data_IF_605896174186
#
_entry.id   IF_605896174186
#
_cell.length_a   1.000
_cell.length_b   1.000
_cell.length_c   1.000
_cell.angle_alpha   90.00
_cell.angle_beta   90.00
_cell.angle_gamma   90.00
#
_symmetry.space_group_name_H-M   'P 1'
#
loop_
_entity.id
_entity.type
_entity.pdbx_description
1 polymer ?
#
# COMPACT_ATOMS: atom_id res chain seq x y z
N UNK A 1 -17.84 9.38 12.67
CA UNK A 1 -16.70 8.80 13.52
C UNK A 1 -16.62 10.19 14.30
N UNK A 2 -16.80 10.56 15.81
CA UNK A 2 -16.99 11.69 16.02
C UNK A 2 -15.41 10.82 17.12
N UNK A 3 -14.66 11.92 17.31
CA UNK A 3 -13.73 11.89 18.01
C UNK A 3 -13.13 13.59 18.92
N UNK A 4 -13.21 13.29 20.46
CA UNK A 4 -12.82 13.97 21.18
C UNK A 4 -11.68 13.90 21.31
N UNK A 5 -11.17 15.67 22.30
CA UNK A 5 -9.87 16.21 22.54
C UNK A 5 -9.21 15.47 23.37
N UNK A 6 -9.11 14.17 23.83
CA UNK A 6 -8.67 13.25 24.53
C UNK A 6 -9.04 11.91 24.45
N UNK A 7 -9.02 11.35 23.22
CA UNK A 7 -9.35 10.52 22.69
C UNK A 7 -8.64 9.33 22.81
N UNK A 8 -8.87 8.25 23.97
CA UNK A 8 -7.83 7.08 24.51
C UNK A 8 -7.62 5.89 23.53
N UNK A 9 -8.78 5.64 22.46
CA UNK A 9 -9.09 4.57 21.81
C UNK A 9 -10.04 4.77 20.42
N UNK A 10 -9.34 3.98 19.82
CA UNK A 10 -10.17 4.39 18.16
C UNK A 10 -10.27 2.97 17.90
N UNK A 11 -11.66 2.79 17.62
CA UNK A 11 -12.69 1.42 17.25
C UNK A 11 -13.20 1.69 15.74
N UNK A 12 -12.55 0.56 14.84
CA UNK A 12 -13.36 0.52 13.11
C UNK A 12 -14.16 -0.79 13.50
N UNK A 13 -15.12 -1.32 12.99
CA UNK A 13 -15.39 -2.17 12.29
C UNK A 13 -15.13 -2.85 10.96
N UNK A 14 -14.39 -3.46 10.32
CA UNK A 14 -13.81 -3.58 9.11
C UNK A 14 -14.39 -4.99 8.86
N UNK A 15 -15.70 -4.46 7.53
CA UNK A 15 -16.26 -5.72 6.63
C UNK A 15 -15.26 -6.45 5.65
N UNK A 16 -15.42 -7.59 5.39
CA UNK A 16 -14.63 -8.35 4.70
C UNK A 16 -14.26 -7.61 3.58
N UNK A 17 -13.44 -7.52 2.57
CA UNK A 17 -13.23 -7.45 0.85
C UNK A 17 -12.87 -5.75 1.32
N UNK A 18 -13.00 -4.99 2.26
CA UNK A 18 -12.22 -3.76 2.76
C UNK A 18 -11.04 -3.60 2.52
N UNK A 19 -10.38 -2.19 1.67
CA UNK A 19 -9.13 -1.70 1.73
C UNK A 19 -8.82 -1.44 3.09
N UNK A 20 -7.65 -1.92 3.21
CA UNK A 20 -6.76 -1.74 4.51
C UNK A 20 -6.24 -0.59 4.52
N UNK A 21 -6.15 0.58 3.63
CA UNK A 21 -5.61 1.88 4.01
C UNK A 21 -6.23 2.27 4.76
N UNK A 22 -7.29 2.40 5.26
CA UNK A 22 -7.95 3.15 6.44
C UNK A 22 -7.60 2.52 7.77
N UNK A 23 -7.56 1.18 7.59
CA UNK A 23 -7.26 0.50 8.95
C UNK A 23 -5.95 0.97 9.28
N UNK A 24 -4.70 1.41 8.65
CA UNK A 24 -3.72 1.71 8.61
C UNK A 24 -3.19 3.04 9.17
N UNK A 25 -4.27 3.88 8.40
CA UNK A 25 -4.57 5.34 8.57
C UNK A 25 -4.91 4.94 10.31
N UNK A 26 -6.23 4.52 11.09
CA UNK A 26 -6.52 4.73 12.26
C UNK A 26 -5.30 4.18 13.24
N UNK A 27 -4.99 2.93 12.66
CA UNK A 27 -3.68 2.84 13.87
C UNK A 27 -2.26 3.87 13.60
N UNK A 28 -2.34 4.38 12.67
CA UNK A 28 -1.53 5.66 12.98
C UNK A 28 -1.87 6.77 13.79
N UNK A 29 -3.06 6.94 13.50
CA UNK A 29 -3.84 8.39 13.99
C UNK A 29 -3.70 7.83 15.25
N UNK A 30 -3.94 6.33 15.79
CA UNK A 30 -4.18 6.28 17.49
C UNK A 30 -2.57 6.28 18.13
N UNK A 31 -1.81 6.09 16.94
CA UNK A 31 -0.61 6.06 17.87
C UNK A 31 0.16 7.73 18.14
N UNK A 32 -0.46 8.69 17.41
CA UNK A 32 0.27 9.68 17.08
C UNK A 32 -0.74 10.64 18.41
N UNK A 33 -1.90 10.31 18.82
CA UNK A 33 -2.52 10.78 20.03
C UNK A 33 -2.13 9.59 21.36
N UNK A 34 -1.38 9.26 21.07
CA UNK A 34 -1.37 7.95 22.51
C UNK A 34 -2.38 7.08 22.37
N UNK A 35 -3.06 6.74 21.60
CA UNK A 35 -4.63 5.83 21.77
C UNK A 35 -4.08 4.20 21.19
N UNK A 36 -5.11 3.46 21.81
CA UNK A 36 -4.90 2.36 20.68
C UNK A 36 -6.20 1.99 19.72
N UNK A 37 -5.61 1.34 18.64
CA UNK A 37 -6.54 1.28 17.21
C UNK A 37 -7.19 -0.10 18.11
N UNK A 38 -8.63 -0.53 17.81
CA UNK A 38 -8.89 -1.80 17.53
C UNK A 38 -10.11 -2.13 16.46
N UNK A 39 -9.58 -3.04 16.00
CA UNK A 39 -10.34 -3.40 14.72
C UNK A 39 -10.81 -4.38 14.72
N UNK A 40 -12.51 -4.23 14.78
CA UNK A 40 -13.84 -5.28 15.27
C UNK A 40 -14.24 -6.22 13.90
N UNK A 41 -13.61 -7.36 13.65
CA UNK A 41 -14.28 -8.36 12.27
C UNK A 41 -15.24 -9.49 12.62
N UNK A 42 -15.77 -9.27 11.70
CA UNK A 42 -17.21 -10.10 11.97
C UNK A 42 -16.53 -11.94 12.24
N UNK A 43 -15.71 -12.08 11.85
CA UNK A 43 -15.79 -13.84 12.06
C UNK A 43 -14.21 -14.32 11.81
N UNK A 44 -13.35 -15.42 11.91
CA UNK A 44 -12.25 -15.70 12.56
C UNK A 44 -11.50 -15.41 10.86
N UNK A 45 -12.26 -15.98 9.97
CA UNK A 45 -11.78 -15.40 8.39
C UNK A 45 -11.45 -14.08 7.90
N UNK A 46 -12.60 -13.71 7.88
CA UNK A 46 -12.37 -12.10 8.21
C UNK A 46 -11.13 -11.72 8.80
N UNK A 47 -10.98 -12.16 10.30
CA UNK A 47 -9.39 -11.90 11.22
C UNK A 47 -8.20 -12.59 10.02
N UNK A 48 -8.40 -13.96 9.60
CA UNK A 48 -7.06 -14.17 8.88
C UNK A 48 -7.09 -13.16 7.36
N UNK A 49 -8.09 -12.78 6.77
CA UNK A 49 -7.65 -12.31 5.54
C UNK A 49 -7.36 -10.54 5.86
N UNK A 50 -7.70 -9.82 7.27
CA UNK A 50 -7.48 -8.95 7.84
C UNK A 50 -5.89 -9.12 8.27
N UNK A 51 -5.76 -10.25 8.10
CA UNK A 51 -3.72 -10.58 8.83
C UNK A 51 -3.11 -10.60 7.72
N UNK A 52 -3.45 -10.64 6.45
CA UNK A 52 -2.59 -11.09 5.53
C UNK A 52 -2.16 -9.67 5.23
N UNK A 53 -0.56 -9.64 5.08
CA UNK A 53 -0.20 -7.97 4.77
C UNK A 53 -1.08 -7.56 3.47
N UNK A 54 0.06 -5.83 3.57
CA UNK A 54 -0.98 -5.11 2.89
C UNK A 54 -0.09 -5.24 1.06
N UNK A 55 -1.31 -5.30 0.25
CA UNK A 55 -1.17 -5.62 -1.00
C UNK A 55 -1.39 -4.21 -2.07
N UNK A 56 -2.09 -3.18 -1.69
CA UNK A 56 -2.15 -2.25 -1.80
C UNK A 56 -2.25 -0.60 -1.20
N UNK A 57 -1.85 0.34 -1.29
CA UNK A 57 -1.48 1.54 -0.52
C UNK A 57 -1.58 2.42 -1.12
N UNK A 58 -2.43 3.29 -1.32
CA UNK A 58 -2.80 5.05 -1.78
C UNK A 58 -2.70 6.21 -0.60
N UNK A 59 -1.96 7.22 -0.84
CA UNK A 59 -1.74 7.87 -0.21
C UNK A 59 -1.57 9.40 -0.99
N UNK A 60 -1.88 10.32 -0.19
CA UNK A 60 -1.70 11.83 -0.59
C UNK A 60 -0.54 12.30 -0.05
N UNK A 61 -0.17 13.02 -0.76
CA UNK A 61 1.78 13.87 -0.39
C UNK A 61 1.19 15.04 0.36
N UNK A 62 -0.21 15.97 0.02
CA UNK A 62 -0.30 17.10 0.92
C UNK A 62 -0.20 16.77 2.53
N UNK A 63 -0.42 15.25 2.96
CA UNK A 63 -0.46 14.76 4.28
C UNK A 63 1.35 15.49 4.64
N UNK A 64 1.53 15.58 5.39
CA UNK A 64 2.89 16.09 6.05
C UNK A 64 4.20 15.31 6.18
N UNK A 65 5.27 15.60 5.63
CA UNK A 65 6.07 14.36 5.52
C UNK A 65 6.75 13.43 6.36
N UNK A 66 6.31 13.95 7.92
CA UNK A 66 6.28 12.87 8.71
C UNK A 66 4.88 12.15 9.11
N UNK A 67 4.17 12.63 8.62
CA UNK A 67 2.86 11.82 8.96
C UNK A 67 3.06 10.22 7.57
N UNK A 68 3.07 10.81 6.46
CA UNK A 68 3.53 9.94 5.16
C UNK A 68 4.70 8.93 5.63
N UNK A 69 5.83 9.39 6.12
CA UNK A 69 6.81 8.60 6.39
C UNK A 69 6.55 7.55 7.19
N UNK A 70 5.70 8.03 8.83
CA UNK A 70 4.98 7.09 9.43
C UNK A 70 4.13 5.74 8.70
N UNK A 71 3.64 6.34 8.01
CA UNK A 71 2.39 5.56 7.04
C UNK A 71 3.42 4.21 6.60
N UNK A 72 4.75 4.81 6.07
CA UNK A 72 4.84 4.07 4.68
C UNK A 72 5.69 3.03 5.59
N UNK A 73 6.54 3.72 7.09
CA UNK A 73 7.20 2.85 7.43
C UNK A 73 6.36 1.66 8.35
N UNK A 74 4.98 2.11 8.80
CA UNK A 74 3.90 1.00 9.42
C UNK A 74 3.64 0.23 7.56
N UNK A 75 3.55 0.31 7.14
CA UNK A 75 2.86 -0.30 5.74
C UNK A 75 4.07 -1.82 5.49
N UNK A 76 5.42 -0.96 5.59
CA UNK A 76 6.40 -2.29 5.08
C UNK A 76 6.74 -2.83 6.10
N UNK A 77 6.13 -2.45 7.34
CA UNK A 77 6.78 -3.70 7.99
C UNK A 77 5.23 -4.98 8.35
N UNK A 78 4.32 -4.55 7.37
CA UNK A 78 3.49 -5.68 7.08
C UNK A 78 2.59 -5.89 5.92
N UNK A 79 3.60 -5.93 4.53
CA UNK A 79 3.96 -5.75 3.39
C UNK A 79 3.35 -7.53 3.16
N UNK A 80 2.44 -7.77 2.51
CA UNK A 80 1.68 -9.36 1.85
C UNK A 80 3.34 -9.96 0.93
N UNK A 81 3.43 -11.06 1.46
CA UNK A 81 4.34 -12.07 1.03
C UNK A 81 4.41 -12.08 -0.45
N UNK A 82 2.99 -11.59 -1.25
CA UNK A 82 3.20 -11.69 -2.64
C UNK A 82 4.19 -10.56 -3.53
N UNK A 83 4.72 -9.38 -2.40
CA UNK A 83 4.50 -7.91 -2.79
C UNK A 83 3.28 -6.83 -2.44
N UNK A 84 3.30 -5.54 -2.95
CA UNK A 84 2.65 -4.70 -2.70
C UNK A 84 3.05 -3.51 -3.49
N UNK A 85 1.71 -3.05 -4.08
CA UNK A 85 1.98 -1.54 -4.69
C UNK A 85 1.52 -0.20 -4.02
N UNK A 86 2.26 0.60 -4.26
CA UNK A 86 1.90 1.63 -3.28
C UNK A 86 1.88 2.86 -3.84
N UNK A 87 1.09 3.99 -4.01
CA UNK A 87 0.81 4.93 -4.88
C UNK A 87 0.48 6.19 -3.62
N UNK A 88 1.18 7.15 -4.49
CA UNK A 88 1.67 8.91 -3.54
C UNK A 88 0.97 9.58 -4.89
N UNK A 89 -0.07 10.36 -4.33
CA UNK A 89 -0.84 11.67 -5.04
C UNK A 89 -0.69 12.50 -4.80
N UNK A 90 0.11 13.84 -5.24
CA UNK A 90 0.97 15.27 -5.18
C UNK A 90 2.22 15.09 -5.09
N UNK A 91 2.71 13.94 -5.92
CA UNK A 91 3.91 14.18 -4.73
C UNK A 91 5.32 14.87 -5.76
N UNK A 92 4.54 16.06 -6.63
CA UNK A 92 5.60 16.79 -6.73
C UNK A 92 5.40 18.02 -5.98
N UNK A 93 4.43 18.06 -5.23
CA UNK A 93 3.83 19.36 -4.42
C UNK A 93 4.95 19.86 -3.17
N UNK A 94 5.78 19.42 -2.82
CA UNK A 94 6.73 19.25 -1.79
C UNK A 94 8.03 20.38 -2.63
N UNK A 95 8.19 21.34 -2.09
CA UNK A 95 9.35 22.82 -2.85
C UNK A 95 10.91 22.22 -2.70
N UNK A 96 10.81 20.81 -2.61
CA UNK A 96 12.27 19.92 -2.36
C UNK A 96 12.10 19.48 -3.98
N UNK A 97 12.39 20.44 -5.01
CA UNK A 97 11.75 19.81 -6.45
C UNK A 97 13.09 18.27 -6.92
N UNK A 98 13.95 18.31 -6.00
CA UNK A 98 15.55 17.65 -6.49
C UNK A 98 15.09 15.77 -5.48
N UNK A 99 14.28 15.85 -4.83
CA UNK A 99 14.21 14.84 -4.03
C UNK A 99 13.08 13.96 -3.79
N UNK A 100 12.31 13.66 -5.47
CA UNK A 100 11.72 12.18 -5.83
C UNK A 100 11.32 11.22 -4.71
N UNK A 101 10.01 11.38 -3.67
CA UNK A 101 10.55 10.33 -2.42
C UNK A 101 10.88 9.18 -3.00
N UNK A 102 11.87 8.88 -1.53
CA UNK A 102 12.91 7.74 -1.68
C UNK A 102 12.43 6.94 -1.19
N UNK A 103 11.89 6.09 -1.72
CA UNK A 103 11.29 4.59 -1.43
C UNK A 103 12.50 3.87 -0.76
N UNK A 104 13.54 4.17 -1.35
CA UNK A 104 14.55 3.13 -0.21
C UNK A 104 14.71 3.80 1.31
N UNK A 105 14.95 5.29 1.35
CA UNK A 105 14.75 5.41 2.75
C UNK A 105 13.93 5.21 3.62
N UNK A 106 12.72 4.36 3.22
CA UNK A 106 11.20 3.57 3.64
C UNK A 106 11.34 2.28 3.82
N UNK A 107 12.36 1.59 3.09
CA UNK A 107 12.13 0.15 3.11
C UNK A 107 12.74 -0.31 4.59
N UNK A 108 11.74 -1.96 4.64
CA UNK A 108 11.76 -2.45 5.95
C UNK A 108 12.90 -3.44 5.32
N UNK A 109 13.44 -4.23 6.14
CA UNK A 109 14.98 -5.27 5.89
C UNK A 109 14.17 -6.14 5.54
N UNK A 110 12.71 -6.43 5.08
CA UNK A 110 12.57 -7.61 4.60
C UNK A 110 11.78 -7.58 3.08
N UNK A 111 11.79 -6.52 2.69
CA UNK A 111 10.96 -5.44 1.29
C UNK A 111 12.28 -5.10 0.28
N UNK A 112 11.72 -4.71 -1.09
CA UNK A 112 12.97 -4.63 -1.95
C UNK A 112 11.81 -3.39 -2.45
N UNK A 113 12.12 -2.36 -3.50
CA UNK A 113 11.78 -1.58 -4.62
C UNK A 113 11.90 -2.46 -5.75
N UNK A 114 11.23 -2.73 -6.17
CA UNK A 114 11.40 -3.54 -8.00
C UNK A 114 11.24 -2.55 -9.08
N UNK A 115 10.69 -1.86 -8.73
CA UNK A 115 10.65 -0.34 -9.91
C UNK A 115 9.89 0.63 -8.91
N UNK A 116 9.85 1.85 -9.86
CA UNK A 116 8.64 3.20 -9.25
C UNK A 116 8.60 3.63 -10.78
N UNK A 117 7.48 4.51 -10.96
CA UNK A 117 6.93 5.24 -12.08
C UNK A 117 6.68 6.32 -11.16
N UNK A 118 6.57 7.57 -11.81
CA UNK A 118 6.08 8.58 -11.66
C UNK A 118 5.38 9.16 -12.90
N UNK A 119 3.94 9.16 -12.65
CA UNK A 119 3.00 9.68 -13.98
C UNK A 119 2.88 10.92 -13.11
N UNK A 120 2.61 11.89 -14.91
CA UNK A 120 2.09 13.22 -14.60
C UNK A 120 0.68 13.30 -14.80
N UNK A 121 0.39 12.83 -13.42
CA UNK A 121 -1.29 13.13 -13.55
C UNK A 121 -1.68 14.05 -12.28
N UNK A 122 -2.25 14.75 -12.71
CA UNK A 122 -2.53 16.40 -12.30
C UNK A 122 -0.95 16.83 -11.21
N UNK A 123 -1.24 16.78 -10.27
CA UNK A 123 0.23 16.85 -9.19
C UNK A 123 0.97 15.76 -8.90
N UNK A 124 1.22 15.04 -9.70
CA UNK A 124 2.05 14.34 -10.02
C UNK A 124 1.31 12.90 -9.31
N UNK A 125 1.88 11.52 -9.65
CA UNK A 125 1.50 10.28 -9.07
C UNK A 125 2.63 9.96 -9.04
N UNK A 126 3.25 9.30 -7.74
CA UNK A 126 4.27 8.17 -7.59
C UNK A 126 3.81 6.95 -7.16
N UNK A 127 4.26 5.67 -7.91
CA UNK A 127 3.79 3.92 -7.61
C UNK A 127 5.12 3.50 -7.63
N UNK A 128 5.31 2.76 -6.63
CA UNK A 128 6.17 1.54 -6.00
C UNK A 128 5.49 0.47 -5.86
N UNK A 129 6.24 -0.28 -6.57
CA UNK A 129 6.45 -1.75 -6.59
C UNK A 129 7.05 -2.52 -5.68
N UNK A 130 6.64 -2.84 -4.33
CA UNK A 130 7.47 -3.46 -3.23
C UNK A 130 7.50 -4.90 -3.59
N UNK A 131 8.49 -5.59 -3.33
CA UNK A 131 8.86 -7.43 -3.06
C UNK A 131 9.15 -7.49 -1.56
N UNK A 132 9.02 -8.66 -1.78
CA UNK A 132 9.84 -9.15 -0.65
C UNK A 132 10.81 -10.27 -1.26
N UNK A 133 11.80 -9.85 0.13
CA UNK A 133 13.15 -10.92 -0.33
C UNK A 133 13.02 -12.11 -0.62
N UNK A 134 11.63 -12.68 -0.26
CA UNK A 134 12.08 -14.43 -0.68
C UNK A 134 10.96 -14.20 -1.57
N UNK A 135 12.18 -14.82 -2.16
CA UNK A 135 11.52 -15.77 -3.79
C UNK A 135 10.11 -16.57 -3.79
N UNK A 136 9.16 -15.81 -3.94
CA UNK A 136 7.88 -16.48 -4.33
C UNK A 136 8.43 -16.92 -5.64
N UNK A 137 8.62 -18.59 -5.67
CA UNK A 137 8.51 -19.00 -6.85
C UNK A 137 7.40 -19.59 -7.78
N UNK A 138 7.05 -17.56 -8.13
CA UNK A 138 5.93 -17.79 -9.24
C UNK A 138 5.98 -17.89 -10.33
N UNK A 139 6.53 -19.02 -10.47
CA UNK A 139 6.53 -19.15 -12.04
C UNK A 139 5.22 -18.74 -12.96
N UNK A 140 5.21 -17.76 -12.76
CA UNK A 140 4.07 -16.50 -13.50
C UNK A 140 4.60 -15.83 -15.17
N UNK A 141 4.07 -16.36 -16.15
CA UNK A 141 4.55 -15.48 -17.48
C UNK A 141 3.31 -15.15 -18.31
N UNK A 142 3.69 -13.58 -18.41
CA UNK A 142 2.72 -13.27 -19.03
C UNK A 142 2.87 -13.61 -20.60
N UNK A 143 2.06 -13.65 -20.88
CA UNK A 143 1.77 -13.89 -22.60
C UNK A 143 0.83 -13.29 -23.26
N UNK A 144 1.18 -12.31 -24.25
CA UNK A 144 1.06 -11.38 -25.28
C UNK A 144 0.55 -12.32 -26.40
N UNK A 145 -0.92 -12.45 -26.70
CA UNK A 145 -1.46 -13.01 -27.56
C UNK A 145 -2.25 -11.67 -28.84
N UNK A 146 -1.95 -12.03 -30.14
CA UNK A 146 -2.50 -10.56 -30.90
C UNK A 146 -3.26 -12.12 -31.64
N UNK A 147 -4.57 -11.03 -31.33
CA UNK A 147 -5.93 -11.92 -32.59
C UNK A 147 -5.14 -11.27 -34.25
N UNK A 148 -4.92 -11.96 -35.04
CA UNK A 148 -4.39 -12.04 -36.42
C UNK A 148 -5.39 -11.19 -37.27
N UNK A 149 -6.60 -11.59 -36.86
CA UNK A 149 -7.99 -10.97 -37.48
C UNK A 149 -8.31 -9.40 -37.21
N UNK A 150 -8.32 -9.18 -35.73
CA UNK A 150 -8.90 -8.04 -35.58
C UNK A 150 -7.46 -7.31 -34.84
N UNK A 151 -6.30 -7.62 -35.14
CA UNK A 151 -5.37 -7.17 -34.40
C UNK A 151 -5.47 -6.37 -32.64
N UNK A 152 -6.38 -7.38 -31.86
CA UNK A 152 -6.62 -7.10 -30.68
C UNK A 152 -5.23 -7.65 -29.53
N UNK A 153 -4.89 -6.98 -28.61
CA UNK A 153 -3.51 -7.62 -28.27
C UNK A 153 -4.93 -8.34 -26.87
N UNK A 154 -4.08 -9.29 -26.66
CA UNK A 154 -5.19 -10.35 -25.27
C UNK A 154 -3.31 -10.56 -24.25
N UNK A 155 -3.77 -9.86 -23.27
CA UNK A 155 -2.96 -10.21 -22.18
C UNK A 155 -3.05 -10.87 -21.07
N UNK A 156 -2.85 -12.37 -20.99
CA UNK A 156 -2.96 -13.05 -19.78
C UNK A 156 -1.88 -13.35 -19.05
N UNK A 157 -2.15 -13.89 -17.60
CA UNK A 157 -0.50 -14.29 -17.01
C UNK A 157 -1.16 -15.93 -16.57
N UNK A 158 -0.47 -16.67 -17.18
CA UNK A 158 -0.55 -17.91 -15.93
C UNK A 158 0.51 -18.32 -15.00
N UNK A 159 -0.25 -18.90 -13.93
CA UNK A 159 0.21 -19.23 -12.95
C UNK A 159 0.50 -21.18 -13.46
N UNK A 160 1.61 -21.29 -13.00
CA UNK A 160 1.78 -22.69 -13.19
C UNK A 160 1.64 -23.22 -10.96
N UNK A 161 0.21 -24.28 -11.32
CA UNK A 161 0.20 -24.60 -9.66
C UNK A 161 0.73 -25.29 -9.74
#
# INVERSE_FOLDING_TARGET
MAAGWNTKLIVESWPRGELRATSVGLAIAARTIGARHVCIVPDEWSRAEYAKGIDFLLLDCKVGKEFMSMVLRMAMQNVSPRGAVLACKNAWESDDVVLGFKWHAVLATHTRLVRSVLLPIGKGLDIAYIGTTTPTNNNSRWIKHVDQRSGEEHFFRLSKN
#
